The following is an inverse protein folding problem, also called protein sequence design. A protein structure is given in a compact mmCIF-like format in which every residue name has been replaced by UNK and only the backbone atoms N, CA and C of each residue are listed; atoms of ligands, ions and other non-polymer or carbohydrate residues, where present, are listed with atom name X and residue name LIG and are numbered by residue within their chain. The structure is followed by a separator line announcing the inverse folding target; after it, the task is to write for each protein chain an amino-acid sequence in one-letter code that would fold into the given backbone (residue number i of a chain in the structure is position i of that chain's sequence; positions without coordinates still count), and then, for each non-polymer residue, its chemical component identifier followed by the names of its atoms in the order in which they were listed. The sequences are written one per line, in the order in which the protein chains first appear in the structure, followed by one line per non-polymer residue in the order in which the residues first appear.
data_IF_231500896764
#
_entry.id   IF_231500896764
#
_cell.length_a   1.000
_cell.length_b   1.000
_cell.length_c   1.000
_cell.angle_alpha   90.00
_cell.angle_beta   90.00
_cell.angle_gamma   90.00
#
_symmetry.space_group_name_H-M   'P 1'
#
loop_
_entity.id
_entity.type
_entity.pdbx_description
1 polymer ?
#
# COMPACT_ATOMS: atom_id res chain seq x y z
N UNK A 1 -2.58 2.93 6.01
CA UNK A 1 -1.93 1.82 5.37
C UNK A 1 -0.76 2.71 3.95
N UNK A 2 -0.03 2.53 3.74
CA UNK A 2 0.92 2.74 2.79
C UNK A 2 1.39 1.91 1.95
N UNK A 3 0.81 2.93 0.38
CA UNK A 3 0.83 1.41 -0.80
C UNK A 3 1.51 2.19 -2.05
N UNK A 4 2.76 1.57 -1.91
CA UNK A 4 3.21 2.31 -2.94
C UNK A 4 2.80 2.34 -4.65
N UNK A 5 1.75 1.89 -4.76
CA UNK A 5 1.07 1.85 -6.22
C UNK A 5 0.38 3.30 -5.65
N UNK A 6 -0.04 3.97 -4.76
CA UNK A 6 -0.11 5.27 -4.42
C UNK A 6 0.47 5.85 -4.40
N UNK A 7 1.45 5.42 -3.95
CA UNK A 7 2.99 6.97 -3.90
C UNK A 7 3.52 7.32 -5.31
N UNK A 8 3.58 5.75 -6.07
CA UNK A 8 3.90 5.95 -7.74
C UNK A 8 2.80 7.26 -8.76
N UNK A 9 1.95 7.17 -8.23
CA UNK A 9 0.94 8.52 -8.77
C UNK A 9 0.89 9.44 -8.14
N UNK A 10 1.23 9.93 -6.74
CA UNK A 10 1.27 10.78 -6.33
C UNK A 10 3.21 11.50 -6.46
N UNK A 11 3.58 10.99 -7.17
CA UNK A 11 5.27 11.25 -7.40
C UNK A 11 4.98 11.77 -8.37
N UNK A 12 4.08 10.83 -9.98
CA UNK A 12 3.91 11.56 -10.97
C UNK A 12 3.23 12.65 -11.24
N UNK A 13 2.52 12.86 -10.17
CA UNK A 13 1.38 13.97 -9.83
C UNK A 13 2.54 15.08 -9.94
N UNK A 14 3.56 15.03 -9.02
CA UNK A 14 4.35 16.28 -8.43
C UNK A 14 5.15 16.24 -9.62
N UNK A 15 5.83 15.53 -10.03
CA UNK A 15 6.34 15.56 -11.62
C UNK A 15 5.89 16.51 -12.73
N UNK A 16 4.86 16.16 -12.86
CA UNK A 16 3.57 16.83 -13.98
C UNK A 16 3.45 17.91 -13.88
N UNK A 17 3.31 18.17 -12.54
CA UNK A 17 2.86 19.22 -12.25
C UNK A 17 3.99 20.83 -12.24
N UNK A 18 5.28 20.04 -11.45
CA UNK A 18 6.32 20.96 -11.06
C UNK A 18 7.69 21.11 -11.76
N UNK A 19 7.61 20.10 -12.43
CA UNK A 19 8.79 19.07 -13.19
C UNK A 19 9.68 19.05 -12.25
N UNK A 20 9.85 18.67 -10.66
CA UNK A 20 10.81 18.44 -9.55
C UNK A 20 11.53 16.92 -10.11
N UNK A 21 12.24 16.95 -10.42
CA UNK A 21 13.38 15.66 -10.97
C UNK A 21 13.51 14.64 -9.60
N UNK A 22 13.55 14.74 -8.47
CA UNK A 22 13.42 14.00 -7.14
C UNK A 22 12.18 13.26 -7.08
N UNK A 23 11.08 13.39 -7.60
CA UNK A 23 10.10 12.74 -7.91
C UNK A 23 9.57 11.31 -8.87
N UNK A 24 10.50 11.99 -10.49
CA UNK A 24 10.65 10.87 -11.31
C UNK A 24 11.51 9.87 -10.83
N UNK A 25 12.92 10.36 -10.22
CA UNK A 25 13.52 9.63 -10.23
C UNK A 25 13.22 8.61 -8.76
N UNK A 26 12.74 9.20 -8.02
CA UNK A 26 12.03 8.47 -6.53
C UNK A 26 11.07 7.07 -7.49
N UNK A 27 10.53 7.67 -8.04
CA UNK A 27 9.43 7.14 -9.12
C UNK A 27 10.17 5.59 -9.71
N UNK A 28 11.07 6.28 -10.21
CA UNK A 28 12.10 5.19 -11.03
C UNK A 28 12.89 3.91 -10.14
N UNK A 29 13.25 4.43 -9.38
CA UNK A 29 13.72 3.98 -8.22
C UNK A 29 13.07 2.75 -7.63
N UNK A 30 11.81 3.13 -6.86
CA UNK A 30 10.65 2.23 -6.43
C UNK A 30 10.34 1.00 -7.60
N UNK A 31 9.80 1.52 -8.94
CA UNK A 31 9.91 0.61 -9.87
C UNK A 31 10.79 -0.30 -10.64
N UNK A 32 11.70 0.26 -10.22
CA UNK A 32 13.58 -0.80 -10.74
C UNK A 32 13.46 -1.84 -9.47
N UNK A 33 13.49 -1.40 -8.48
CA UNK A 33 13.60 -1.99 -7.16
C UNK A 33 12.67 -3.05 -6.88
N UNK A 34 11.46 -2.99 -7.07
CA UNK A 34 10.37 -3.71 -7.69
C UNK A 34 10.88 -4.92 -8.71
N UNK A 35 11.05 -4.92 -9.40
CA UNK A 35 10.85 -5.96 -10.86
C UNK A 35 12.82 -6.39 -10.29
N UNK A 36 13.57 -5.52 -10.25
CA UNK A 36 14.84 -6.46 -9.50
C UNK A 36 14.32 -7.24 -8.02
N UNK A 37 13.52 -7.01 -7.67
CA UNK A 37 13.05 -8.20 -6.40
C UNK A 37 12.55 -8.76 -7.16
N UNK A 38 11.71 -9.26 -7.93
CA UNK A 38 10.87 -10.19 -8.89
C UNK A 38 11.64 -10.92 -9.51
N UNK A 39 12.89 -10.51 -10.30
CA UNK A 39 13.73 -11.47 -11.56
C UNK A 39 14.44 -11.95 -10.32
N UNK A 40 14.78 -11.55 -9.14
CA UNK A 40 16.14 -12.17 -8.31
C UNK A 40 15.02 -13.28 -7.10
N UNK A 41 13.58 -13.60 -7.43
CA UNK A 41 13.08 -14.46 -6.85
C UNK A 41 12.44 -13.79 -5.29
N UNK A 42 12.87 -12.50 -5.01
CA UNK A 42 12.82 -12.25 -3.93
C UNK A 42 13.73 -12.05 -3.03
N UNK A 43 14.95 -13.35 -3.49
CA UNK A 43 16.54 -13.04 -2.53
C UNK A 43 17.13 -11.81 -3.14
N UNK A 44 16.77 -11.20 -2.68
CA UNK A 44 17.82 -9.67 -2.40
C UNK A 44 19.25 -9.84 -1.29
N UNK A 45 20.15 -9.69 -1.66
CA UNK A 45 21.65 -9.72 -1.14
C UNK A 45 21.92 -8.47 -0.07
N UNK A 46 22.70 -8.37 1.09
CA UNK A 46 23.00 -7.02 2.22
C UNK A 46 23.15 -5.87 0.86
N UNK A 47 24.29 -6.46 -0.34
CA UNK A 47 24.41 -5.03 -1.17
C UNK A 47 23.70 -4.66 -1.92
N UNK A 48 23.10 -5.05 -2.32
CA UNK A 48 21.61 -4.80 -3.37
C UNK A 48 20.75 -4.06 -2.28
N UNK A 49 20.61 -4.15 -1.22
CA UNK A 49 19.23 -3.60 -0.49
C UNK A 49 20.32 -2.22 0.02
N UNK A 50 21.47 -2.15 0.47
CA UNK A 50 22.28 -1.13 0.57
C UNK A 50 22.41 0.15 -0.60
N UNK A 51 22.76 -0.75 -1.59
CA UNK A 51 22.46 0.49 -2.97
C UNK A 51 21.13 0.73 -2.99
N UNK A 52 19.95 0.67 -3.18
CA UNK A 52 18.94 0.51 -3.27
C UNK A 52 18.55 1.71 -2.20
N UNK A 53 19.14 1.75 -0.62
CA UNK A 53 19.01 2.37 0.32
C UNK A 53 19.24 3.62 0.44
N UNK A 54 20.96 3.54 -0.04
CA UNK A 54 21.83 5.22 -0.86
C UNK A 54 21.11 5.89 -1.93
N UNK A 55 20.89 4.81 -2.78
CA UNK A 55 19.91 5.59 -3.94
C UNK A 55 18.99 6.39 -3.38
N UNK A 56 17.87 6.06 -3.06
CA UNK A 56 16.88 6.60 -2.33
C UNK A 56 17.25 7.62 -1.27
N UNK A 57 17.87 7.87 -0.58
CA UNK A 57 18.87 8.26 0.34
C UNK A 57 19.55 9.99 -0.93
N UNK A 58 19.89 9.76 -1.59
CA UNK A 58 20.49 10.65 -2.40
C UNK A 58 19.56 11.13 -3.53
N UNK A 59 18.36 10.43 -3.59
CA UNK A 59 17.03 11.40 -4.25
C UNK A 59 16.66 12.26 -3.25
N UNK A 60 16.41 11.96 -2.19
CA UNK A 60 16.07 12.75 -1.10
C UNK A 60 16.53 14.16 -0.75
N UNK A 61 18.02 13.99 -0.80
CA UNK A 61 18.87 14.78 -0.82
C UNK A 61 18.63 15.71 -1.92
N UNK A 62 18.96 15.51 -3.14
CA UNK A 62 18.70 16.25 -4.19
C UNK A 62 17.13 17.47 -4.32
N UNK A 63 16.03 16.67 -3.98
CA UNK A 63 14.86 17.06 -3.17
C UNK A 63 14.67 17.93 -2.08
N UNK A 64 15.27 17.63 -1.21
CA UNK A 64 15.45 18.69 -0.22
C UNK A 64 15.59 20.54 -0.81
N UNK A 65 16.23 20.74 -2.12
CA UNK A 65 16.73 22.02 -2.56
C UNK A 65 15.64 22.72 -2.56
N UNK A 66 14.53 21.86 -3.59
CA UNK A 66 13.59 22.06 -3.93
C UNK A 66 12.18 22.81 -2.60
N UNK A 67 12.48 22.94 -1.53
CA UNK A 67 11.98 22.19 -0.40
C UNK A 67 12.81 23.15 0.74
N UNK A 68 13.26 24.24 0.57
CA UNK A 68 14.18 24.80 1.43
C UNK A 68 12.84 25.13 2.93
N UNK A 69 14.05 25.17 4.29
CA UNK A 69 13.57 25.21 5.36
C UNK A 69 12.50 26.56 5.18
N UNK A 70 11.24 26.38 5.56
CA UNK A 70 10.62 27.52 5.94
C UNK A 70 11.44 28.93 7.22
N UNK A 71 11.40 29.93 7.23
CA UNK A 71 12.42 30.72 8.26
C UNK A 71 11.02 30.68 9.39
N UNK A 72 11.58 30.84 10.35
CA UNK A 72 10.96 30.80 11.53
C UNK A 72 9.85 32.01 11.63
N UNK A 73 8.67 31.75 11.77
CA UNK A 73 7.62 32.80 11.78
C UNK A 73 7.52 33.34 12.90
N UNK A 74 7.05 34.97 13.26
CA UNK A 74 6.92 35.51 14.33
C UNK A 74 5.84 34.50 15.03
N UNK A 75 5.64 34.70 16.29
CA UNK A 75 4.19 33.56 16.69
C UNK A 75 3.24 34.55 16.23
N UNK A 76 2.67 35.72 15.77
CA UNK A 76 1.81 35.96 15.30
C UNK A 76 1.17 35.94 13.76
N UNK A 77 2.60 35.35 12.67
CA UNK A 77 1.80 35.00 11.66
C UNK A 77 1.39 33.81 11.05
N UNK A 78 0.16 33.68 10.52
CA UNK A 78 -0.48 31.88 10.30
C UNK A 78 0.31 31.39 9.13
N UNK A 79 0.62 30.01 9.82
CA UNK A 79 1.17 28.86 8.53
C UNK A 79 0.54 29.26 7.37
N UNK A 80 1.18 29.60 6.38
CA UNK A 80 1.07 28.99 5.19
C UNK A 80 0.51 27.54 4.92
N UNK A 81 -0.26 26.81 3.90
CA UNK A 81 -0.61 25.81 3.63
C UNK A 81 0.73 25.48 2.93
N UNK A 82 1.28 24.05 3.59
CA UNK A 82 2.64 23.47 3.12
C UNK A 82 1.96 23.09 1.29
N UNK A 83 2.90 23.33 0.76
CA UNK A 83 2.54 22.67 -0.88
C UNK A 83 2.83 20.72 -0.79
N UNK A 84 2.24 20.65 -1.86
CA UNK A 84 1.83 18.96 -2.18
C UNK A 84 2.83 18.50 -2.04
N UNK A 85 3.69 18.93 -3.14
CA UNK A 85 5.16 18.10 -3.30
C UNK A 85 5.90 17.97 -1.73
N UNK A 86 6.29 18.90 -0.94
CA UNK A 86 6.51 19.12 0.14
C UNK A 86 6.45 17.72 1.35
N UNK A 87 4.69 18.21 0.97
CA UNK A 87 4.16 17.01 1.73
C UNK A 87 4.60 15.94 1.50
N UNK A 88 4.58 15.26 0.37
CA UNK A 88 4.77 14.19 -0.43
C UNK A 88 6.32 13.57 -0.15
N UNK A 89 7.39 15.06 0.15
CA UNK A 89 8.60 14.30 0.45
C UNK A 89 8.80 13.93 1.86
N UNK A 90 8.31 15.34 3.02
CA UNK A 90 8.25 14.94 4.00
C UNK A 90 7.52 13.23 4.11
N UNK A 91 7.36 13.03 3.63
CA UNK A 91 6.52 11.90 3.95
C UNK A 91 7.51 10.78 3.59
N UNK A 92 8.17 10.26 2.38
CA UNK A 92 9.43 10.01 1.99
C UNK A 92 10.06 9.71 2.90
N UNK A 93 10.79 11.00 3.75
CA UNK A 93 11.87 11.07 4.46
C UNK A 93 11.01 9.95 6.24
N UNK A 94 10.27 10.66 6.44
CA UNK A 94 9.50 9.81 7.74
C UNK A 94 9.01 8.20 7.48
N UNK A 95 8.79 7.84 6.31
CA UNK A 95 8.04 7.05 6.37
C UNK A 95 9.27 5.58 5.43
N UNK A 96 10.20 6.07 5.37
CA UNK A 96 11.22 5.26 4.32
C UNK A 96 11.24 3.52 4.64
N UNK A 97 11.68 3.20 6.21
CA UNK A 97 11.36 1.82 6.23
C UNK A 97 9.77 1.18 5.83
N UNK A 98 8.82 1.48 6.25
CA UNK A 98 7.76 0.97 5.50
C UNK A 98 7.45 1.16 4.11
N UNK A 99 7.82 2.08 3.28
CA UNK A 99 8.24 2.19 1.81
C UNK A 99 9.04 1.14 1.21
N UNK A 100 10.00 1.43 2.19
CA UNK A 100 11.02 -0.09 1.89
C UNK A 100 10.91 -1.20 1.87
N UNK A 101 10.37 -1.57 2.85
CA UNK A 101 9.87 -2.81 3.48
C UNK A 101 9.51 -3.88 2.86
N UNK A 102 8.76 -3.66 1.79
CA UNK A 102 8.59 -5.09 0.58
C UNK A 102 10.32 -5.79 0.23
N UNK A 103 11.20 -4.97 0.60
CA UNK A 103 12.15 -5.29 -0.36
C UNK A 103 12.89 -6.73 0.80
N UNK A 104 12.88 -6.04 2.32
CA UNK A 104 13.12 -7.48 3.25
C UNK A 104 11.83 -8.08 4.10
N UNK A 105 10.89 -7.79 4.06
CA UNK A 105 9.74 -8.59 4.03
C UNK A 105 8.68 -9.37 3.13
N UNK A 106 8.60 -10.75 3.24
CA UNK A 106 7.68 -10.98 2.32
C UNK A 106 6.25 -11.00 2.38
N UNK A 107 5.95 -10.74 3.31
CA UNK A 107 4.47 -10.36 3.76
C UNK A 107 3.83 -8.65 3.48
N UNK A 108 5.25 -8.10 3.30
CA UNK A 108 4.67 -6.91 2.84
C UNK A 108 4.47 -6.80 1.68
N UNK A 109 3.44 -6.71 0.52
CA UNK A 109 3.12 -6.49 -1.07
C UNK A 109 3.67 -5.27 -1.45
N UNK A 110 4.43 -5.58 -2.07
CA UNK A 110 4.81 -3.58 -3.07
C UNK A 110 3.44 -2.78 -3.24
N UNK A 111 2.20 -3.48 -3.97
CA UNK A 111 0.74 -2.99 -3.75
C UNK A 111 -0.25 -3.44 -2.68
N UNK A 112 -1.15 -2.56 -2.79
CA UNK A 112 -2.24 -3.09 -1.12
C UNK A 112 -3.54 -3.31 -2.43
N UNK A 113 -3.44 -4.20 -3.68
CA UNK A 113 -4.55 -4.25 -4.58
C UNK A 113 -5.88 -5.05 -4.03
N UNK A 114 -5.04 -6.31 -3.47
CA UNK A 114 -5.57 -7.46 -2.52
C UNK A 114 -6.44 -6.83 -1.64
N UNK A 115 -6.32 -6.26 -0.70
CA UNK A 115 -6.72 -5.81 0.35
C UNK A 115 -8.03 -4.43 0.13
N UNK A 116 -7.33 -3.69 -0.52
CA UNK A 116 -8.60 -2.92 -1.49
C UNK A 116 -9.80 -3.80 -1.80
N UNK A 117 -9.36 -4.50 -2.87
CA UNK A 117 -10.40 -5.39 -3.68
C UNK A 117 -11.58 -6.22 -2.75
N UNK A 118 -10.97 -6.71 -1.46
CA UNK A 118 -11.16 -7.69 -0.36
C UNK A 118 -12.53 -6.20 0.40
N UNK A 119 -12.13 -5.27 0.50
CA UNK A 119 -12.50 -4.07 1.36
C UNK A 119 -14.14 -3.26 0.77
N UNK A 120 -13.60 -3.84 -1.17
CA UNK A 120 -14.14 -2.69 -2.25
C UNK A 120 -15.96 -3.35 -2.03
N UNK A 121 -16.23 -4.58 -1.65
CA UNK A 121 -17.69 -4.93 -1.22
C UNK A 121 -18.29 -4.77 -0.26
N UNK A 122 -17.11 -4.60 0.93
CA UNK A 122 -17.84 -3.77 2.12
C UNK A 122 -18.34 -2.34 2.15
N UNK A 123 -17.34 -2.40 0.95
CA UNK A 123 -17.94 -0.11 0.75
C UNK A 123 -18.90 -0.13 -0.13
N UNK A 124 -18.70 -0.81 -1.00
CA UNK A 124 -20.27 -0.60 -2.20
C UNK A 124 -21.56 -1.11 -1.49
N UNK A 125 -21.60 -2.12 -0.70
CA UNK A 125 -22.84 -2.67 0.25
C UNK A 125 -22.91 -1.27 1.23
N UNK A 126 -22.09 -0.69 1.71
CA UNK A 126 -22.72 0.40 2.61
C UNK A 126 -23.24 2.17 1.60
N UNK A 127 -22.27 2.27 0.15
CA UNK A 127 -22.66 3.09 -0.51
C UNK A 127 -24.15 3.33 -1.53
N UNK A 128 -24.22 1.70 -1.19
CA UNK A 128 -24.90 1.64 -2.95
C UNK A 128 -26.30 0.55 -2.47
N UNK A 129 -25.47 -0.52 -2.05
CA UNK A 129 -26.62 -1.84 -1.79
C UNK A 129 -27.17 -1.69 -0.34
N UNK A 130 -27.86 -0.46 0.39
CA UNK A 130 -28.55 -0.24 1.11
C UNK A 130 -27.85 -0.02 2.80
N UNK A 131 -26.99 -0.06 2.92
CA UNK A 131 -26.29 0.19 3.93
C UNK A 131 -26.35 -1.42 4.95
N UNK A 132 -26.02 -1.28 5.78
CA UNK A 132 -26.03 -2.12 7.23
C UNK A 132 -26.76 -1.68 7.88
N UNK A 133 -27.87 -2.14 7.88
CA UNK A 133 -29.00 -1.79 9.46
C UNK A 133 -28.78 -2.54 10.86
N UNK A 134 -27.46 -3.56 10.89
CA UNK A 134 -27.29 -3.79 12.19
C UNK A 134 -25.79 -3.97 12.03
N UNK A 135 -25.14 -4.23 13.37
CA UNK A 135 -23.88 -4.91 13.51
C UNK A 135 -23.93 -6.16 12.97
N UNK A 136 -24.96 -7.10 13.72
CA UNK A 136 -24.64 -8.90 13.21
C UNK A 136 -24.72 -8.67 11.46
N UNK A 137 -25.76 -7.84 11.08
CA UNK A 137 -25.84 -8.19 9.38
C UNK A 137 -24.38 -7.64 8.69
N UNK A 138 -23.80 -6.85 9.46
CA UNK A 138 -22.22 -6.53 8.72
C UNK A 138 -21.00 -7.66 9.09
N UNK A 139 -21.33 -8.15 9.81
CA UNK A 139 -20.63 -9.32 10.91
C UNK A 139 -20.20 -10.69 10.02
N UNK A 140 -21.97 -11.16 9.81
CA UNK A 140 -22.59 -12.06 8.53
C UNK A 140 -21.86 -12.00 7.24
N UNK A 141 -22.18 -10.25 6.50
CA UNK A 141 -21.62 -10.58 5.72
C UNK A 141 -20.11 -10.27 5.28
N UNK A 142 -19.37 -9.95 6.26
CA UNK A 142 -17.92 -9.77 6.82
C UNK A 142 -17.68 -11.65 6.56
N UNK A 143 -17.93 -11.97 7.57
CA UNK A 143 -17.43 -13.52 7.81
C UNK A 143 -17.75 -14.76 6.63
N UNK A 144 -18.85 -14.27 5.66
CA UNK A 144 -19.64 -14.94 4.46
C UNK A 144 -18.50 -14.46 3.15
N UNK A 145 -17.64 -13.64 3.38
CA UNK A 145 -16.79 -13.01 2.46
C UNK A 145 -15.30 -13.32 2.85
N UNK A 146 -14.95 -13.24 4.12
CA UNK A 146 -14.03 -13.58 4.24
C UNK A 146 -13.89 -15.15 3.97
N UNK A 147 -15.02 -15.91 4.53
CA UNK A 147 -14.79 -17.47 3.44
C UNK A 147 -14.54 -17.56 1.99
N UNK A 148 -15.26 -17.53 1.62
CA UNK A 148 -14.89 -17.23 -0.08
C UNK A 148 -13.58 -16.71 -0.27
N UNK A 149 -13.31 -15.46 0.11
CA UNK A 149 -11.88 -14.95 -0.05
C UNK A 149 -10.50 -16.41 -0.01
N UNK A 150 -10.97 -16.92 1.39
CA UNK A 150 -10.01 -17.96 1.96
C UNK A 150 -10.15 -19.36 0.92
N UNK A 151 -11.39 -19.53 0.54
CA UNK A 151 -11.44 -20.81 -0.39
C UNK A 151 -11.36 -20.23 -1.85
N UNK A 152 -11.30 -19.45 -2.02
CA UNK A 152 -10.62 -18.94 -3.42
C UNK A 152 -8.96 -19.02 -3.44
N UNK A 153 -8.65 -18.09 -2.28
CA UNK A 153 -6.95 -18.03 -2.09
C UNK A 153 -6.47 -19.45 -2.02
N UNK A 154 -6.87 -20.59 -1.56
CA UNK A 154 -6.71 -21.99 -1.41
C UNK A 154 -6.96 -23.01 -3.20
N UNK A 155 -7.59 -22.21 -3.99
CA UNK A 155 -7.90 -22.47 -5.33
C UNK A 155 -8.73 -23.71 -4.82
N UNK A 156 -9.87 -23.64 -4.39
CA UNK A 156 -10.70 -24.52 -3.75
C UNK A 156 -12.08 -23.63 -4.81
N UNK A 157 -13.18 -25.06 -4.92
CA UNK A 157 -14.52 -24.69 -5.26
C UNK A 157 -15.40 -23.78 -5.04
N UNK A 158 -15.63 -22.95 -4.87
CA UNK A 158 -16.50 -22.01 -3.72
C UNK A 158 -17.59 -22.74 -3.83
N UNK A 159 -18.62 -23.07 -4.58
CA UNK A 159 -19.99 -23.13 -4.01
C UNK A 159 -19.83 -24.80 -3.82
N UNK A 160 -18.56 -25.72 -4.52
CA UNK A 160 -18.73 -27.30 -4.08
C UNK A 160 -18.41 -26.89 -2.36
N UNK A 161 -17.29 -26.00 -1.70
CA UNK A 161 -17.28 -25.63 -0.66
C UNK A 161 -18.41 -25.66 0.47
N UNK A 162 -19.50 -24.77 -0.11
CA UNK A 162 -20.15 -24.09 0.78
C UNK A 162 -21.40 -25.08 1.04
N UNK A 163 -21.69 -25.69 -0.67
CA UNK A 163 -22.22 -26.73 -0.20
C UNK A 163 -21.91 -28.20 0.98
N UNK A 164 -20.65 -27.75 0.67
CA UNK A 164 -20.33 -29.25 1.92
C UNK A 164 -20.40 -28.89 3.21
N UNK A 165 -20.69 -27.52 3.42
CA UNK A 165 -20.41 -26.37 4.83
C UNK A 165 -21.48 -27.01 5.76
N UNK A 166 -22.37 -26.85 4.35
CA UNK A 166 -24.03 -26.63 4.95
C UNK A 166 -24.60 -28.32 4.90
N UNK A 167 -23.96 -28.85 4.17
CA UNK A 167 -24.69 -30.80 4.09
C UNK A 167 -23.71 -31.13 5.55
N UNK A 168 -22.90 -30.82 5.78
CA UNK A 168 -22.04 -31.45 6.90
C UNK A 168 -22.01 -30.80 8.15
N UNK A 169 -22.59 -29.58 8.45
CA UNK A 169 -22.43 -28.94 9.78
C UNK A 169 -21.13 -28.61 10.18
N UNK A 170 -20.35 -29.30 9.76
CA UNK A 170 -18.47 -28.77 10.20
C UNK A 170 -17.84 -28.81 8.60
N UNK A 171 -16.83 -27.97 8.65
CA UNK A 171 -15.66 -28.20 8.21
C UNK A 171 -14.48 -28.35 8.72
N UNK A 172 -13.91 -29.26 8.60
CA UNK A 172 -12.55 -29.44 9.54
C UNK A 172 -11.81 -28.16 9.57
N UNK A 173 -11.24 -28.29 10.34
CA UNK A 173 -10.17 -26.59 10.99
C UNK A 173 -9.15 -26.68 9.75
N UNK A 174 -8.68 -27.43 9.61
CA UNK A 174 -7.39 -27.94 8.27
C UNK A 174 -7.95 -27.76 7.53
N UNK A 175 -9.29 -26.81 6.64
CA UNK A 175 -10.07 -26.57 6.14
C UNK A 175 -9.53 -24.75 5.99
N UNK A 176 -9.05 -24.04 6.92
CA UNK A 176 -8.66 -22.81 7.37
C UNK A 176 -7.54 -22.23 7.28
N UNK A 177 -6.41 -23.55 7.96
CA UNK A 177 -5.24 -22.91 7.86
C UNK A 177 -4.87 -23.97 6.67
#
# INVERSE_FOLDING_TARGET
MLCNAHLLRDLQGIFEQTGETWAENMKKLLCDAKQFKEEQEGKLTLWDLLEIEQTYEAILQDGAACHPPQAEKSRFQKRSKQSPSKNLWDRFVRDKDAILGFLTHADIPFDNNEAERDIRMAKVKQKVSGTFRTEDGARIFCLTRSFIQTVQKQGKPVFHTIEQLIRKGTMDIAFIN
#
